data_IF_576751504249
#
_entry.id   IF_576751504249
#
_cell.length_a   1.000
_cell.length_b   1.000
_cell.length_c   1.000
_cell.angle_alpha   90.00
_cell.angle_beta   90.00
_cell.angle_gamma   90.00
#
_symmetry.space_group_name_H-M   'P 1'
#
loop_
_entity.id
_entity.type
_entity.pdbx_description
1 polymer ?
#
# COMPACT_ATOMS: atom_id res chain seq x y z
N UNK A 1 -4.62 26.54 -13.67
CA UNK A 1 -4.83 25.50 -13.12
C UNK A 1 -4.25 24.07 -13.02
N UNK A 2 -2.93 24.14 -13.54
CA UNK A 2 -1.93 23.04 -13.52
C UNK A 2 -1.12 23.32 -12.05
N UNK A 3 -0.98 24.45 -11.62
CA UNK A 3 -0.37 24.43 -10.36
C UNK A 3 -0.88 23.74 -9.20
N UNK A 4 -2.09 23.75 -9.20
CA UNK A 4 -3.32 23.74 -8.12
C UNK A 4 -3.28 22.01 -8.44
N UNK A 5 -3.44 21.24 -9.66
CA UNK A 5 -3.47 19.88 -9.60
C UNK A 5 -2.15 19.41 -9.24
N UNK A 6 -0.77 19.59 -9.56
CA UNK A 6 0.63 19.39 -8.93
C UNK A 6 0.66 19.79 -7.22
N UNK A 7 0.09 20.80 -6.78
CA UNK A 7 0.06 20.84 -5.19
C UNK A 7 -0.76 19.39 -4.83
N UNK A 8 -1.53 19.35 -5.39
CA UNK A 8 -2.28 18.33 -4.70
C UNK A 8 -2.14 17.02 -5.06
N UNK A 9 -1.04 16.68 -6.07
CA UNK A 9 -0.35 15.19 -6.58
C UNK A 9 0.86 15.24 -5.28
N UNK A 10 1.32 16.27 -4.96
CA UNK A 10 2.28 16.48 -3.99
C UNK A 10 2.21 16.40 -2.37
N UNK A 11 0.56 16.68 -2.35
CA UNK A 11 0.26 16.47 -0.67
C UNK A 11 -0.01 15.23 -1.03
N UNK A 12 -0.73 14.82 -1.98
CA UNK A 12 -1.15 13.24 -2.07
C UNK A 12 0.33 12.24 -1.83
N UNK A 13 1.30 12.37 -2.29
CA UNK A 13 2.43 11.74 -1.98
C UNK A 13 3.21 12.19 -0.93
N UNK A 14 3.08 13.09 0.10
CA UNK A 14 3.37 13.11 1.17
C UNK A 14 2.48 12.70 2.22
N UNK A 15 1.00 12.49 2.30
CA UNK A 15 0.34 12.16 2.97
C UNK A 15 0.15 10.37 2.73
N UNK A 16 0.59 10.02 1.66
CA UNK A 16 1.33 8.43 1.49
C UNK A 16 2.33 7.73 1.77
N UNK A 17 3.40 8.97 1.96
CA UNK A 17 4.39 8.73 2.13
C UNK A 17 4.48 8.42 4.27
N UNK A 18 3.71 8.61 4.66
CA UNK A 18 3.29 8.53 5.90
C UNK A 18 2.96 7.46 6.56
N UNK A 19 1.62 7.41 5.71
CA UNK A 19 0.84 6.06 5.63
C UNK A 19 1.68 4.78 5.98
N UNK A 20 2.76 4.76 4.26
CA UNK A 20 3.58 3.97 4.48
C UNK A 20 4.59 3.43 5.21
N UNK A 21 4.18 3.96 6.44
CA UNK A 21 5.08 3.45 7.91
C UNK A 21 4.50 2.26 8.43
N UNK A 22 3.23 1.62 7.65
CA UNK A 22 2.68 0.32 7.79
C UNK A 22 4.39 -0.57 7.61
N UNK A 23 4.87 -0.21 6.33
CA UNK A 23 6.02 -1.10 6.09
C UNK A 23 7.46 -1.01 6.90
N UNK A 24 7.27 0.02 7.62
CA UNK A 24 8.62 0.37 8.92
C UNK A 24 8.17 -0.62 9.83
N UNK A 25 7.37 -1.57 9.83
CA UNK A 25 6.55 -2.49 10.67
C UNK A 25 7.84 -3.77 11.69
N UNK A 26 8.44 -4.26 10.21
CA UNK A 26 9.23 -5.18 11.18
C UNK A 26 10.21 -4.42 11.78
N UNK A 27 10.86 -3.37 11.28
CA UNK A 27 11.37 -2.74 12.02
C UNK A 27 11.32 -2.80 13.36
N UNK A 28 10.31 -1.78 13.32
CA UNK A 28 9.42 -0.94 14.94
C UNK A 28 9.56 -2.75 15.60
N UNK A 29 8.98 -3.11 15.38
CA UNK A 29 8.55 -4.47 16.17
C UNK A 29 9.91 -5.22 17.07
N UNK A 30 11.07 -5.39 15.95
CA UNK A 30 12.18 -5.54 16.81
C UNK A 30 12.53 -4.86 18.28
N UNK A 31 12.25 -3.20 17.97
CA UNK A 31 12.62 -2.85 19.22
C UNK A 31 11.39 -2.76 20.62
N UNK A 32 9.87 -2.69 19.79
CA UNK A 32 9.13 -2.68 20.91
C UNK A 32 8.89 -4.40 21.36
N UNK A 33 9.46 -5.61 21.06
CA UNK A 33 9.12 -6.51 21.31
C UNK A 33 9.70 -6.52 22.22
N UNK A 34 11.27 -6.56 21.95
CA UNK A 34 12.21 -6.08 22.98
C UNK A 34 12.26 -5.35 24.56
N UNK A 35 11.48 -4.10 24.19
CA UNK A 35 11.35 -3.16 25.27
C UNK A 35 9.85 -3.90 26.04
N UNK A 36 8.78 -4.55 25.50
CA UNK A 36 7.67 -5.06 26.35
C UNK A 36 8.39 -6.26 27.10
N UNK A 37 9.08 -7.34 26.25
CA UNK A 37 10.01 -8.42 26.73
C UNK A 37 10.72 -8.33 27.92
N UNK A 38 11.63 -7.04 28.07
CA UNK A 38 12.32 -7.03 29.47
C UNK A 38 11.56 -6.29 30.27
N UNK A 39 10.94 -5.25 30.18
CA UNK A 39 9.77 -4.17 30.80
C UNK A 39 8.41 -4.40 31.36
N UNK A 40 8.15 -5.38 30.66
CA UNK A 40 6.41 -4.95 30.75
C UNK A 40 6.04 -6.73 31.00
N UNK A 41 6.47 -7.76 30.25
CA UNK A 41 6.28 -9.30 30.62
C UNK A 41 7.39 -10.04 29.61
N UNK A 42 7.82 -10.93 30.21
CA UNK A 42 8.78 -11.63 29.43
C UNK A 42 8.14 -12.76 28.63
N UNK A 43 7.08 -12.98 28.46
CA UNK A 43 5.99 -14.15 28.17
C UNK A 43 6.01 -13.46 26.54
N UNK A 44 6.08 -12.01 26.63
CA UNK A 44 5.62 -11.91 25.56
C UNK A 44 6.85 -11.85 23.91
N UNK A 45 6.52 -12.28 22.99
CA UNK A 45 7.37 -12.67 21.97
C UNK A 45 7.07 -12.11 21.08
N UNK A 46 7.58 -12.19 19.59
CA UNK A 46 7.85 -11.67 18.01
C UNK A 46 6.33 -12.20 17.60
N UNK A 47 6.00 -13.29 18.14
CA UNK A 47 4.54 -14.05 17.54
C UNK A 47 3.25 -13.14 17.84
N UNK A 48 3.39 -12.61 19.17
CA UNK A 48 2.39 -11.85 19.61
C UNK A 48 2.16 -10.70 19.11
N UNK A 49 3.61 -9.99 18.95
CA UNK A 49 3.37 -8.93 18.31
C UNK A 49 3.00 -8.27 16.85
N UNK A 50 2.63 -9.78 15.79
CA UNK A 50 2.54 -10.02 14.59
C UNK A 50 0.97 -9.00 15.03
N UNK A 51 -0.16 -9.42 16.01
CA UNK A 51 -1.34 -9.11 15.70
C UNK A 51 -1.55 -7.72 16.00
N UNK A 52 -0.88 -7.13 16.15
CA UNK A 52 -0.67 -5.62 16.19
C UNK A 52 -0.78 -4.98 14.82
N UNK A 53 0.55 -5.59 14.14
CA UNK A 53 0.49 -5.23 12.07
C UNK A 53 -1.03 -6.03 11.72
N UNK A 54 -1.39 -7.35 12.08
CA UNK A 54 -2.92 -7.92 11.58
C UNK A 54 -3.52 -6.96 11.78
N UNK A 55 -4.06 -6.71 13.02
CA UNK A 55 -4.99 -5.76 13.30
C UNK A 55 -4.59 -4.31 12.85
N UNK A 56 -3.88 -4.17 12.86
CA UNK A 56 -3.94 -2.28 11.58
C UNK A 56 -4.35 -3.00 10.37
N UNK A 57 -3.80 -3.90 9.32
CA UNK A 57 -4.37 -3.87 8.51
C UNK A 57 -5.49 -4.28 8.08
N UNK A 58 -6.34 -5.17 9.38
CA UNK A 58 -7.83 -5.35 9.30
C UNK A 58 -8.56 -3.95 9.39
N UNK A 59 -8.30 -2.87 10.54
CA UNK A 59 -8.64 -1.70 10.32
C UNK A 59 -8.76 -1.14 9.53
N UNK A 60 -7.59 -1.05 8.67
CA UNK A 60 -7.41 -0.35 7.01
C UNK A 60 -8.46 -0.97 6.26
N UNK A 61 -8.16 -2.16 5.96
CA UNK A 61 -9.71 -2.90 4.76
C UNK A 61 -10.70 -2.57 5.75
N UNK A 62 -11.24 -2.90 6.38
CA UNK A 62 -12.83 -3.03 6.71
C UNK A 62 -13.27 -1.32 7.02
N UNK A 63 -11.94 -0.58 7.34
CA UNK A 63 -12.84 1.19 7.64
C UNK A 63 -12.66 1.48 6.27
N UNK A 64 -11.97 1.26 5.44
CA UNK A 64 -11.36 1.89 3.78
C UNK A 64 -12.96 2.54 3.43
N UNK A 65 -14.47 1.76 3.78
CA UNK A 65 -15.53 2.15 3.00
C UNK A 65 -16.26 3.80 3.30
N UNK A 66 -15.50 3.22 4.87
CA UNK A 66 -16.29 4.60 5.63
C UNK A 66 -15.63 6.00 5.36
N UNK A 67 -14.17 5.86 4.64
CA UNK A 67 -13.61 7.12 4.48
C UNK A 67 -14.28 7.18 3.47
N UNK A 68 -14.18 6.73 2.28
CA UNK A 68 -15.33 7.03 1.04
C UNK A 68 -16.44 7.53 1.59
N UNK A 69 -16.89 6.77 2.17
CA UNK A 69 -18.33 7.89 2.37
C UNK A 69 -18.65 9.28 3.38
N UNK A 70 -17.33 8.75 4.01
CA UNK A 70 -16.88 10.62 4.67
C UNK A 70 -16.80 11.41 4.00
N UNK A 71 -16.05 10.96 3.34
CA UNK A 71 -15.20 12.01 2.04
C UNK A 71 -17.04 12.73 1.32
N UNK A 72 -17.80 11.67 1.10
CA UNK A 72 -18.52 12.39 -0.24
C UNK A 72 -19.33 13.38 0.79
N UNK A 73 -19.15 13.28 2.26
CA UNK A 73 -20.79 14.05 3.00
C UNK A 73 -20.13 15.44 3.69
N UNK A 74 -18.48 15.05 3.78
CA UNK A 74 -17.71 16.21 4.87
C UNK A 74 -16.46 16.93 3.32
N UNK A 75 -16.13 15.99 2.51
CA UNK A 75 -15.18 16.63 1.51
C UNK A 75 -13.72 15.95 2.33
N UNK A 76 -12.92 16.40 1.33
CA UNK A 76 -11.69 15.36 0.87
C UNK A 76 -10.63 16.08 2.25
N UNK A 77 -10.65 17.25 2.44
CA UNK A 77 -9.79 17.74 3.20
C UNK A 77 -9.89 17.53 4.80
N UNK A 78 -11.50 17.96 4.70
CA UNK A 78 -11.72 16.99 6.18
C UNK A 78 -11.60 15.89 6.49
N UNK A 79 -11.87 15.02 5.61
CA UNK A 79 -11.62 13.48 5.82
C UNK A 79 -10.26 13.19 5.83
N UNK A 80 -9.45 13.70 4.57
CA UNK A 80 -7.96 13.56 5.12
C UNK A 80 -7.36 14.12 6.48
N UNK A 81 -7.77 15.30 6.62
CA UNK A 81 -7.42 15.55 8.02
C UNK A 81 -7.70 14.81 9.60
N UNK A 82 -8.76 14.29 9.07
CA UNK A 82 -9.15 13.35 10.63
C UNK A 82 -8.43 12.31 10.47
N UNK A 83 -8.47 11.33 9.42
CA UNK A 83 -7.81 10.24 9.43
C UNK A 83 -6.28 10.53 9.82
N UNK A 84 -5.49 11.44 9.33
CA UNK A 84 -4.27 11.72 9.72
C UNK A 84 -4.00 12.37 11.19
N UNK A 85 -4.69 12.70 11.79
CA UNK A 85 -4.78 12.78 13.00
C UNK A 85 -5.10 11.99 13.99
N UNK A 86 -5.89 10.82 13.39
CA UNK A 86 -6.19 9.96 14.25
C UNK A 86 -4.32 8.61 14.24
N UNK A 87 -4.37 8.34 12.74
CA UNK A 87 -2.91 8.09 12.67
C UNK A 87 -1.60 8.59 13.32
N UNK A 88 -1.52 10.11 13.35
CA UNK A 88 -0.37 10.18 14.09
C UNK A 88 -0.54 10.37 15.90
N UNK A 89 -1.88 10.15 16.17
CA UNK A 89 -2.49 10.33 17.27
C UNK A 89 -2.72 8.47 17.84
N UNK A 90 -2.45 7.86 17.12
CA UNK A 90 -2.63 6.15 16.92
C UNK A 90 -1.12 6.12 18.18
N UNK A 91 -0.15 6.55 16.56
CA UNK A 91 1.51 6.31 17.18
C UNK A 91 1.63 7.38 18.39
N UNK A 92 1.64 8.54 18.69
CA UNK A 92 1.53 9.20 19.45
C UNK A 92 1.45 8.67 20.74
N UNK A 93 -0.21 8.37 21.05
CA UNK A 93 -0.71 7.40 22.24
C UNK A 93 0.32 6.03 22.18
N UNK A 94 0.73 5.14 21.47
CA UNK A 94 1.89 4.37 22.06
C UNK A 94 2.90 4.77 22.66
N UNK A 95 3.51 5.78 23.04
CA UNK A 95 4.32 6.16 24.07
C UNK A 95 4.18 5.93 24.91
N UNK A 96 2.81 5.93 25.75
CA UNK A 96 1.93 5.61 26.85
C UNK A 96 1.83 4.47 27.28
N UNK A 97 1.16 3.49 25.93
CA UNK A 97 0.76 2.21 26.04
C UNK A 97 2.08 1.32 26.11
N UNK A 98 3.13 1.89 25.41
CA UNK A 98 3.48 0.35 25.46
C UNK A 98 4.37 0.15 26.87
N UNK A 99 4.17 1.12 27.67
CA UNK A 99 4.66 0.59 29.29
C UNK A 99 3.56 -0.08 29.94
N UNK A 100 2.38 -0.40 29.58
CA UNK A 100 1.31 -0.99 29.91
C UNK A 100 0.84 -2.27 29.44
N UNK A 101 0.88 -2.43 28.75
CA UNK A 101 0.84 -4.35 27.72
C UNK A 101 0.31 -3.96 26.19
N UNK A 102 -0.06 -5.23 25.79
CA UNK A 102 0.52 -5.47 24.23
C UNK A 102 -0.85 -4.91 23.75
N UNK A 103 -1.84 -5.24 24.29
CA UNK A 103 -3.46 -5.08 24.13
C UNK A 103 -3.75 -3.53 24.18
N UNK A 104 -3.28 -3.17 24.79
CA UNK A 104 -3.13 -1.20 24.34
C UNK A 104 -2.22 -0.63 23.64
N UNK A 105 -1.48 -1.21 23.02
CA UNK A 105 -0.23 -0.99 22.13
C UNK A 105 -1.15 -1.53 20.73
N UNK A 106 -1.83 -2.55 20.75
CA UNK A 106 -2.39 -3.13 19.31
C UNK A 106 -3.86 -2.35 19.64
N UNK A 107 -4.52 -1.27 20.62
CA UNK A 107 -5.49 -1.00 20.69
C UNK A 107 -5.00 0.97 19.56
N UNK A 108 -3.90 0.96 20.12
CA UNK A 108 -3.10 2.55 19.62
C UNK A 108 -2.22 2.19 18.67
N UNK A 109 -1.31 1.91 18.26
CA UNK A 109 -0.55 1.65 17.21
C UNK A 109 -0.75 0.60 16.46
N UNK A 110 -1.94 -0.42 16.44
CA UNK A 110 -3.25 -1.39 15.53
C UNK A 110 -4.01 -0.36 15.07
N UNK A 111 -5.08 -0.61 16.10
CA UNK A 111 -6.08 -0.34 15.67
C UNK A 111 -6.52 1.59 15.19
N UNK A 112 -6.33 2.19 16.34
CA UNK A 112 -6.21 3.67 15.60
C UNK A 112 -5.32 4.24 14.07
N UNK A 113 -4.25 3.78 14.39
CA UNK A 113 -3.49 3.81 13.58
C UNK A 113 -4.30 3.33 12.31
N UNK A 114 -4.28 1.99 11.80
CA UNK A 114 -5.27 1.51 10.76
C UNK A 114 -6.62 2.13 10.50
N UNK A 115 -7.39 2.78 11.24
CA UNK A 115 -8.25 4.03 10.81
C UNK A 115 -7.90 4.88 10.44
N UNK A 116 -6.77 5.42 11.10
CA UNK A 116 -6.57 6.77 10.50
C UNK A 116 -5.94 6.59 9.13
N UNK A 117 -5.36 5.21 8.14
CA UNK A 117 -4.55 4.88 7.23
C UNK A 117 -5.68 5.06 6.26
N UNK A 118 -7.30 4.07 6.90
CA UNK A 118 -8.41 3.85 5.76
C UNK A 118 -8.99 5.21 5.68
N UNK A 119 -9.17 6.09 6.29
CA UNK A 119 -9.62 7.21 6.27
C UNK A 119 -8.96 8.45 5.29
N UNK A 120 -7.92 8.54 5.05
CA UNK A 120 -6.79 8.87 4.67
C UNK A 120 -6.29 8.82 3.51
N UNK A 121 -6.25 7.17 3.07
CA UNK A 121 -5.74 6.70 2.07
C UNK A 121 -6.84 6.94 0.40
N UNK A 122 -7.59 6.62 0.19
CA UNK A 122 -8.68 6.69 -0.76
C UNK A 122 -9.16 8.27 -1.49
N UNK A 123 -9.01 9.24 -0.60
CA UNK A 123 -8.66 10.80 -0.37
C UNK A 123 -8.01 11.55 -1.55
N UNK A 124 -6.78 10.76 -1.59
CA UNK A 124 -5.71 11.96 -2.16
C UNK A 124 -6.01 11.34 -3.95
N UNK A 125 -6.21 10.17 -3.66
CA UNK A 125 -5.76 9.28 -5.00
C UNK A 125 -7.08 9.76 -5.59
N UNK A 126 -8.51 9.61 -5.36
CA UNK A 126 -9.22 10.29 -5.79
C UNK A 126 -9.14 11.89 -6.44
N UNK A 127 -8.73 12.88 -5.36
CA UNK A 127 -8.11 14.32 -5.96
C UNK A 127 -7.12 14.40 -6.85
N UNK A 128 -6.24 13.85 -7.28
CA UNK A 128 -5.30 13.33 -7.65
C UNK A 128 -5.58 12.81 -9.13
N UNK A 129 -6.89 11.96 -9.57
CA UNK A 129 -7.42 11.59 -10.44
C UNK A 129 -7.94 12.67 -11.16
N UNK A 130 -8.92 13.37 -10.38
CA UNK A 130 -9.90 14.29 -10.50
C UNK A 130 -8.68 15.79 -11.70
N UNK A 131 -7.34 15.60 -11.07
CA UNK A 131 -6.89 17.17 -11.68
C UNK A 131 -6.25 16.40 -13.23
N UNK A 132 -6.13 14.82 -13.36
CA UNK A 132 -5.24 14.42 -14.52
C UNK A 132 -6.44 13.57 -14.90
N UNK A 133 -7.35 13.47 -15.44
CA UNK A 133 -8.07 12.82 -16.27
C UNK A 133 -7.92 11.80 -17.32
N UNK A 134 -6.67 12.61 -18.10
CA UNK A 134 -5.65 11.17 -18.99
C UNK A 134 -5.10 10.76 -18.70
N UNK A 135 -4.90 11.07 -17.29
CA UNK A 135 -3.49 10.61 -16.85
C UNK A 135 -3.57 9.70 -15.78
N UNK A 136 -4.96 9.24 -15.23
CA UNK A 136 -5.57 8.70 -13.88
C UNK A 136 -4.32 7.46 -13.41
N UNK A 137 -4.36 6.42 -14.38
CA UNK A 137 -3.13 5.78 -13.70
C UNK A 137 -1.72 6.05 -13.03
N UNK A 138 -1.23 7.06 -14.05
CA UNK A 138 0.27 7.54 -13.97
C UNK A 138 0.25 8.19 -12.43
N UNK A 139 -0.98 9.28 -12.16
CA UNK A 139 -0.57 9.36 -11.11
C UNK A 139 -0.96 9.01 -9.50
N UNK A 140 -1.96 7.99 -9.97
CA UNK A 140 -2.28 7.05 -8.55
C UNK A 140 -0.97 6.29 -8.47
N UNK A 141 -0.30 5.95 -9.63
CA UNK A 141 0.85 5.07 -9.09
C UNK A 141 2.55 6.07 -8.74
N UNK A 142 2.18 7.15 -8.64
CA UNK A 142 2.65 8.17 -7.98
C UNK A 142 2.13 8.39 -6.75
N UNK A 143 1.15 8.57 -6.15
CA UNK A 143 0.95 8.70 -5.04
C UNK A 143 1.17 7.54 -4.27
N UNK A 144 0.66 6.47 -4.94
CA UNK A 144 1.12 5.07 -4.21
C UNK A 144 2.29 4.97 -4.01
N UNK A 145 2.95 4.94 -4.95
CA UNK A 145 4.50 5.05 -4.65
C UNK A 145 5.12 5.87 -3.38
N UNK A 146 4.46 6.93 -2.85
CA UNK A 146 4.71 7.61 -1.55
C UNK A 146 4.48 6.46 -0.89
N UNK A 147 3.56 6.09 -0.81
CA UNK A 147 3.46 4.57 0.81
C UNK A 147 4.45 3.85 0.13
N UNK A 148 4.92 3.12 -0.88
CA UNK A 148 6.48 2.27 -0.50
C UNK A 148 7.51 2.50 -0.87
N UNK A 149 7.66 4.31 -0.17
CA UNK A 149 8.99 5.28 -0.03
C UNK A 149 9.23 5.53 1.45
N UNK A 150 7.50 5.30 2.14
CA UNK A 150 7.48 5.31 3.37
C UNK A 150 8.49 4.42 4.42
N UNK A 151 8.96 3.20 4.39
CA UNK A 151 9.60 2.94 4.86
C UNK A 151 11.21 3.05 5.09
N UNK A 152 11.51 4.01 3.54
CA UNK A 152 12.75 4.40 3.18
C UNK A 152 12.86 5.23 4.42
N UNK A 153 12.32 6.34 4.65
CA UNK A 153 12.41 7.35 5.58
C UNK A 153 12.52 6.74 7.20
N UNK A 154 11.58 5.82 7.17
CA UNK A 154 11.03 6.24 8.76
C UNK A 154 11.88 4.71 9.57
N UNK A 155 12.25 3.95 8.67
CA UNK A 155 13.00 2.92 9.16
C UNK A 155 14.48 2.92 9.41
N UNK A 156 15.17 4.08 8.29
CA UNK A 156 16.42 4.57 9.17
C UNK A 156 16.35 5.58 10.15
N UNK A 157 15.43 6.28 9.89
CA UNK A 157 15.27 7.47 11.34
C UNK A 157 15.19 6.06 12.66
N UNK A 158 13.70 5.35 12.58
CA UNK A 158 13.56 4.52 13.93
C UNK A 158 15.02 4.01 13.82
N UNK A 159 15.79 3.18 13.30
CA UNK A 159 16.87 2.53 14.18
C UNK A 159 18.26 3.47 14.05
N UNK A 160 18.11 4.03 13.86
CA UNK A 160 19.32 5.96 13.59
C UNK A 160 18.77 6.71 15.08
N UNK A 161 17.69 6.20 15.50
CA UNK A 161 17.23 7.45 16.78
C UNK A 161 17.12 5.82 18.07
N UNK A 162 17.03 4.48 17.82
CA UNK A 162 16.59 3.68 18.60
C UNK A 162 18.25 3.25 19.09
N UNK A 163 18.87 2.67 18.34
CA UNK A 163 20.71 2.02 18.08
C UNK A 163 21.59 2.84 17.26
N UNK A 164 21.79 4.00 17.73
CA UNK A 164 23.01 4.65 17.35
C UNK A 164 24.15 3.96 16.99
N UNK A 165 24.34 3.55 18.11
CA UNK A 165 25.91 2.45 18.75
C UNK A 165 25.46 1.16 17.74
N UNK A 166 24.45 0.39 16.70
CA UNK A 166 24.83 0.03 16.00
C UNK A 166 24.95 -1.88 17.17
N UNK A 167 24.08 -2.03 18.30
CA UNK A 167 24.26 -2.59 19.19
C UNK A 167 23.08 -3.97 18.99
N UNK A 168 23.82 -5.13 18.96
CA UNK A 168 23.08 -6.38 18.36
C UNK A 168 22.28 -7.04 19.37
N UNK A 169 21.67 -7.45 19.19
CA UNK A 169 20.32 -8.54 20.54
C UNK A 169 21.54 -9.67 21.07
N UNK A 170 20.49 -9.89 22.02
CA UNK A 170 21.28 -10.97 22.70
C UNK A 170 20.93 -12.26 22.00
N UNK A 171 21.71 -13.33 23.09
CA UNK A 171 21.27 -15.11 22.10
C UNK A 171 19.75 -15.43 22.04
N UNK A 172 18.94 -14.75 22.59
CA UNK A 172 17.63 -14.80 22.61
C UNK A 172 16.99 -14.11 21.69
N UNK A 173 17.76 -13.17 21.04
CA UNK A 173 16.87 -12.36 19.45
C UNK A 173 16.20 -11.11 20.28
N UNK A 174 16.17 -10.65 21.74
CA UNK A 174 15.88 -9.58 22.16
C UNK A 174 17.32 -8.36 22.25
N UNK A 175 16.84 -6.65 22.15
CA UNK A 175 17.78 -6.18 22.44
C UNK A 175 17.41 -5.71 24.18
N UNK A 176 18.50 -6.05 24.82
CA UNK A 176 18.38 -5.58 26.71
C UNK A 176 19.15 -4.16 27.10
N UNK A 177 20.11 -3.71 25.84
CA UNK A 177 20.63 -2.17 26.68
C UNK A 177 19.68 -1.49 26.83
N UNK A 178 20.22 -1.09 28.20
CA UNK A 178 19.01 -0.28 28.84
C UNK A 178 19.05 1.28 28.44
N UNK A 179 19.84 1.44 27.68
CA UNK A 179 20.21 2.97 26.97
C UNK A 179 19.05 3.01 25.74
N UNK A 180 19.12 2.10 24.98
CA UNK A 180 18.21 1.71 23.40
C UNK A 180 17.16 1.41 23.85
N UNK A 181 16.75 0.77 25.24
CA UNK A 181 15.29 0.16 25.34
C UNK A 181 14.83 1.79 25.93
N UNK A 182 15.42 2.36 26.67
CA UNK A 182 14.85 3.83 27.52
C UNK A 182 14.32 5.22 26.46
N UNK A 183 14.72 4.23 25.21
CA UNK A 183 14.55 5.44 23.91
C UNK A 183 12.94 4.99 23.03
N UNK A 184 12.91 3.71 23.02
CA UNK A 184 11.52 3.43 23.11
C UNK A 184 10.41 3.91 22.95
N UNK A 185 9.83 4.32 24.29
CA UNK A 185 8.65 5.22 24.06
C UNK A 185 9.28 6.80 23.34
N UNK A 186 10.24 6.90 23.34
CA UNK A 186 10.49 8.33 22.69
C UNK A 186 10.22 8.43 21.33
N UNK A 187 10.57 7.30 20.66
CA UNK A 187 10.75 7.25 19.21
C UNK A 187 9.28 7.71 18.73
N UNK A 188 7.93 7.29 19.48
CA UNK A 188 6.64 7.12 18.86
C UNK A 188 6.31 8.34 19.31
N UNK A 189 6.61 9.51 19.94
CA UNK A 189 6.53 11.00 19.97
C UNK A 189 6.99 11.80 18.55
N UNK A 190 8.49 11.16 18.54
CA UNK A 190 9.03 11.67 17.41
C UNK A 190 8.54 11.55 15.93
N UNK A 191 8.25 10.20 15.69
CA UNK A 191 7.72 9.82 14.43
C UNK A 191 6.27 10.54 14.52
N UNK A 192 5.58 10.43 15.52
CA UNK A 192 3.81 11.02 15.49
C UNK A 192 3.99 12.10 15.09
N UNK A 193 4.68 13.34 15.77
CA UNK A 193 5.29 14.74 15.22
C UNK A 193 5.41 15.05 13.84
N UNK A 194 6.41 14.52 13.60
CA UNK A 194 7.04 14.46 12.15
C UNK A 194 5.93 13.84 10.92
N UNK A 195 5.11 12.65 11.07
CA UNK A 195 4.04 12.41 10.38
C UNK A 195 2.83 13.46 10.35
N UNK A 196 2.45 13.57 11.39
CA UNK A 196 1.54 14.69 11.61
C UNK A 196 1.68 16.19 10.82
N UNK A 197 3.11 16.40 10.87
CA UNK A 197 3.30 18.09 10.24
C UNK A 197 3.49 17.29 8.74
N UNK A 198 3.72 16.89 8.04
CA UNK A 198 4.05 16.04 6.63
C UNK A 198 2.64 15.91 6.41
N UNK A 199 1.87 15.35 6.94
CA UNK A 199 0.40 15.15 6.82
C UNK A 199 -0.41 16.13 6.65
N UNK A 200 -0.67 17.00 7.16
CA UNK A 200 -1.06 18.45 7.51
C UNK A 200 -0.82 19.55 6.33
N UNK A 201 1.05 19.70 6.43
CA UNK A 201 1.26 19.60 4.90
C UNK A 201 0.32 18.97 3.73
N UNK A 202 0.58 18.11 3.60
CA UNK A 202 -0.24 17.22 2.80
C UNK A 202 -1.69 17.85 2.41
N UNK A 203 -2.59 17.60 3.68
CA UNK A 203 -3.91 18.03 3.69
C UNK A 203 -3.88 19.57 3.35
N UNK A 204 -3.35 20.34 3.29
CA UNK A 204 -3.05 21.84 2.98
C UNK A 204 -3.22 21.72 1.37
N UNK A 205 -2.39 21.06 0.71
CA UNK A 205 -1.79 21.29 -0.70
C UNK A 205 -2.85 20.57 -1.26
N UNK A 206 -3.62 19.54 -0.53
CA UNK A 206 -4.76 18.88 -1.64
C UNK A 206 -5.80 19.64 -2.11
N UNK A 207 -6.69 19.47 -2.95
CA UNK A 207 -7.43 20.17 -3.73
C UNK A 207 -8.47 19.45 -4.45
N UNK A 208 -9.53 20.16 -4.82
CA UNK A 208 -10.25 19.38 -5.79
C UNK A 208 -10.55 20.06 -6.98
N UNK A 209 -10.79 19.57 -8.16
CA UNK A 209 -10.76 20.99 -9.55
C UNK A 209 -11.75 21.83 -9.02
N UNK A 210 -12.13 22.71 -9.32
CA UNK A 210 -13.49 23.92 -9.55
C UNK A 210 -14.56 23.32 -10.08
N UNK A 211 -14.47 22.61 -10.71
CA UNK A 211 -15.60 22.26 -12.26
C UNK A 211 -15.43 20.81 -11.94
N UNK A 212 -16.09 19.98 -10.76
CA UNK A 212 -16.20 19.28 -10.39
C UNK A 212 -17.71 18.49 -10.85
N UNK A 213 -18.56 19.18 -10.86
CA UNK A 213 -19.70 19.43 -11.10
C UNK A 213 -19.97 18.90 -12.77
N UNK A 214 -18.93 19.21 -13.46
CA UNK A 214 -19.10 19.35 -14.97
C UNK A 214 -18.04 17.65 -15.40
N UNK A 215 -17.04 17.65 -14.80
CA UNK A 215 -16.84 16.23 -14.26
C UNK A 215 -17.70 15.19 -14.04
N UNK A 216 -18.21 15.84 -13.11
CA UNK A 216 -19.43 14.47 -12.44
C UNK A 216 -20.77 14.43 -13.47
N UNK A 217 -20.77 15.57 -14.33
CA UNK A 217 -21.78 15.66 -15.53
C UNK A 217 -21.11 14.74 -16.69
N UNK A 218 -20.16 15.26 -17.42
CA UNK A 218 -19.32 14.73 -18.03
C UNK A 218 -19.41 13.05 -17.63
N UNK A 219 -19.02 12.43 -16.74
CA UNK A 219 -19.10 10.86 -16.46
C UNK A 219 -20.44 10.32 -16.61
N UNK A 220 -21.48 11.40 -16.40
CA UNK A 220 -22.75 10.69 -16.45
C UNK A 220 -23.55 10.83 -17.65
N UNK A 221 -22.89 12.29 -18.72
CA UNK A 221 -23.10 12.02 -20.18
C UNK A 221 -22.48 10.84 -20.62
N UNK A 222 -21.47 11.11 -20.64
CA UNK A 222 -20.40 10.14 -21.40
C UNK A 222 -20.65 8.50 -21.14
N UNK A 223 -21.19 7.93 -20.00
CA UNK A 223 -21.94 6.91 -19.51
C UNK A 223 -22.97 7.14 -20.29
N UNK A 224 -23.86 7.67 -20.62
CA UNK A 224 -25.51 7.40 -21.02
C UNK A 224 -25.31 7.45 -22.36
N UNK A 225 -24.04 8.41 -22.91
CA UNK A 225 -23.89 7.96 -24.98
C UNK A 225 -23.40 7.06 -24.96
N UNK A 226 -22.31 6.55 -24.04
CA UNK A 226 -21.72 4.76 -24.57
C UNK A 226 -23.18 4.00 -24.40
N UNK A 227 -23.82 4.05 -23.00
CA UNK A 227 -24.59 3.05 -23.03
C UNK A 227 -26.01 3.29 -24.23
N UNK A 228 -25.96 4.34 -25.32
CA UNK A 228 -26.82 4.56 -26.12
C UNK A 228 -26.50 4.29 -27.21
N UNK A 229 -24.91 4.18 -27.22
CA UNK A 229 -24.31 4.21 -28.48
C UNK A 229 -24.49 2.16 -28.67
N UNK A 230 -24.10 1.85 -27.37
CA UNK A 230 -24.21 0.29 -26.96
C UNK A 230 -25.20 -0.50 -27.28
N UNK A 231 -25.94 -0.16 -26.81
CA UNK A 231 -27.93 -0.22 -26.99
C UNK A 231 -28.35 -0.66 -28.70
N UNK A 232 -27.68 0.65 -29.51
CA UNK A 232 -28.17 1.15 -30.81
C UNK A 232 -26.85 -0.51 -31.74
N UNK A 233 -25.57 -0.91 -30.77
CA UNK A 233 -25.37 -1.80 -31.58
C UNK A 233 -25.29 -3.06 -31.37
N UNK A 234 -25.85 -3.30 -29.69
CA UNK A 234 -26.69 -4.58 -29.68
C UNK A 234 -27.97 -5.01 -30.31
N UNK A 235 -28.20 -4.01 -30.96
CA UNK A 235 -29.62 -4.62 -31.84
C UNK A 235 -29.02 -4.97 -33.11
N UNK A 236 -27.98 -4.58 -33.38
CA UNK A 236 -27.16 -4.78 -34.92
C UNK A 236 -26.00 -6.44 -34.87
N UNK A 237 -26.21 -7.43 -33.84
CA UNK A 237 -24.85 -8.07 -33.83
C UNK A 237 -25.85 -9.49 -33.53
N UNK A 238 -25.68 -10.09 -33.99
CA UNK A 238 -25.49 -12.05 -34.07
C UNK A 238 -24.68 -12.41 -32.47
N UNK A 239 -25.89 -13.13 -31.28
CA UNK A 239 -26.22 -12.79 -30.01
C UNK A 239 -24.68 -13.62 -29.53
N UNK A 240 -23.29 -13.97 -30.28
CA UNK A 240 -22.15 -14.81 -29.71
C UNK A 240 -20.97 -13.59 -29.71
N UNK A 241 -20.93 -11.74 -29.80
CA UNK A 241 -19.93 -11.20 -29.09
C UNK A 241 -20.51 -10.56 -28.42
N UNK A 242 -21.87 -10.22 -27.68
CA UNK A 242 -21.50 -9.49 -26.93
C UNK A 242 -20.86 -9.51 -25.19
N UNK A 243 -20.14 -10.20 -25.20
CA UNK A 243 -19.20 -10.21 -23.90
C UNK A 243 -18.59 -9.59 -23.50
N UNK A 244 -17.77 -8.59 -24.42
CA UNK A 244 -16.65 -7.06 -23.96
C UNK A 244 -18.02 -5.79 -23.91
N UNK A 245 -18.83 -6.18 -23.84
CA UNK A 245 -19.79 -4.56 -23.13
C UNK A 245 -19.31 -4.30 -21.97
N UNK A 246 -18.25 -3.79 -21.92
CA UNK A 246 -17.53 -2.71 -20.60
C UNK A 246 -18.80 -1.70 -19.70
N UNK A 247 -19.81 -2.29 -19.15
CA UNK A 247 -21.09 -1.54 -18.21
C UNK A 247 -20.23 -1.59 -17.01
N UNK A 248 -19.99 -0.33 -16.45
CA UNK A 248 -20.08 0.02 -14.78
C UNK A 248 -21.18 -0.72 -13.76
N UNK A 249 -20.54 -1.91 -13.67
CA UNK A 249 -21.64 -3.06 -12.92
C UNK A 249 -21.67 -2.01 -11.68
N UNK A 250 -22.73 -2.51 -10.94
CA UNK A 250 -22.85 -2.06 -9.74
C UNK A 250 -22.55 -2.74 -8.87
N UNK A 251 -22.34 -2.82 -7.50
CA UNK A 251 -21.26 -2.98 -6.73
C UNK A 251 -22.06 -4.73 -6.14
N UNK A 252 -23.90 -4.48 -6.57
CA UNK A 252 -24.38 -5.76 -6.21
C UNK A 252 -24.36 -6.73 -6.81
N UNK A 253 -24.31 -6.39 -8.30
CA UNK A 253 -23.91 -7.15 -9.55
C UNK A 253 -21.91 -7.56 -9.60
N UNK A 254 -21.01 -6.82 -9.06
CA UNK A 254 -19.81 -7.36 -8.68
C UNK A 254 -19.31 -8.44 -7.70
N UNK A 255 -20.51 -8.59 -6.58
CA UNK A 255 -20.40 -9.56 -5.91
C UNK A 255 -20.88 -11.06 -6.45
N UNK A 256 -21.46 -10.53 -7.32
CA UNK A 256 -22.45 -12.28 -7.96
C UNK A 256 -21.41 -12.92 -9.35
N UNK A 257 -20.26 -11.60 -9.62
CA UNK A 257 -19.51 -12.40 -10.42
C UNK A 257 -18.22 -13.76 -9.75
N UNK A 258 -17.55 -14.69 -10.33
CA UNK A 258 -16.96 -15.53 -10.49
C UNK A 258 -15.73 -15.08 -10.51
N UNK A 259 -15.86 -13.59 -11.21
CA UNK A 259 -14.35 -13.46 -11.66
C UNK A 259 -14.16 -12.15 -10.68
N UNK A 260 -14.80 -11.76 -9.77
CA UNK A 260 -14.29 -10.96 -8.56
C UNK A 260 -13.85 -11.85 -7.25
N UNK A 261 -13.92 -13.35 -7.01
CA UNK A 261 -14.01 -13.79 -5.80
C UNK A 261 -12.71 -14.65 -6.34
N UNK A 262 -12.12 -14.88 -7.42
CA UNK A 262 -10.88 -14.93 -8.32
C UNK A 262 -10.15 -14.29 -7.62
N UNK A 263 -10.25 -12.50 -8.10
CA UNK A 263 -9.28 -11.70 -7.98
C UNK A 263 -9.26 -11.83 -6.23
N UNK A 264 -10.18 -11.44 -5.57
CA UNK A 264 -10.25 -11.90 -3.94
C UNK A 264 -9.54 -12.71 -3.43
N UNK A 265 -9.53 -13.73 -3.96
CA UNK A 265 -8.31 -15.36 -3.56
C UNK A 265 -7.18 -14.99 -3.73
N UNK A 266 -7.14 -14.65 -5.08
CA UNK A 266 -5.57 -14.21 -5.43
C UNK A 266 -5.11 -13.52 -4.45
N UNK A 267 -5.54 -11.76 -4.22
CA UNK A 267 -5.61 -10.80 -3.49
C UNK A 267 -4.97 -11.26 -1.89
N UNK A 268 -5.91 -12.20 -1.32
CA UNK A 268 -6.07 -12.34 0.09
C UNK A 268 -4.93 -13.26 0.25
N UNK A 269 -4.18 -14.34 -0.97
CA UNK A 269 -2.98 -15.08 -0.34
C UNK A 269 -1.86 -14.29 -0.83
N UNK A 270 -2.02 -13.52 -1.45
CA UNK A 270 -1.10 -12.52 -1.10
C UNK A 270 -0.64 -11.72 -0.78
N UNK A 271 -1.47 -10.94 -0.13
CA UNK A 271 -1.73 -10.24 1.35
C UNK A 271 -1.10 -11.11 2.60
N UNK A 272 -1.08 -12.19 2.43
CA UNK A 272 -0.72 -13.24 3.53
C UNK A 272 0.57 -12.99 3.88
N UNK A 273 1.35 -13.51 2.26
CA UNK A 273 2.68 -13.86 1.95
C UNK A 273 3.55 -12.51 2.17
N UNK A 274 3.21 -11.41 1.70
CA UNK A 274 3.56 -10.08 1.89
C UNK A 274 3.80 -9.10 3.23
N UNK A 275 2.46 -9.67 4.32
CA UNK A 275 2.60 -9.11 5.01
C UNK A 275 3.39 -9.99 6.48
N UNK A 276 3.51 -11.21 6.05
CA UNK A 276 4.43 -11.85 6.72
C UNK A 276 6.26 -11.64 6.72
N UNK A 277 6.29 -11.49 5.48
CA UNK A 277 7.52 -11.15 4.93
C UNK A 277 8.13 -9.35 5.35
N UNK A 278 7.46 -8.71 5.24
CA UNK A 278 6.92 -6.92 5.97
C UNK A 278 6.90 -7.12 7.28
N UNK A 279 6.45 -7.87 8.03
CA UNK A 279 6.27 -8.32 9.46
C UNK A 279 7.64 -8.51 10.13
N UNK A 280 8.47 -9.66 9.41
CA UNK A 280 9.59 -10.55 9.77
C UNK A 280 10.85 -10.20 9.21
N UNK A 281 10.72 -9.82 8.23
CA UNK A 281 12.59 -9.67 7.54
C UNK A 281 13.28 -9.58 8.35
N UNK A 282 13.24 -7.99 9.73
CA UNK A 282 14.24 -8.36 10.51
C UNK A 282 14.57 -9.11 11.83
N UNK A 283 13.36 -9.23 12.31
CA UNK A 283 13.58 -10.38 13.15
C UNK A 283 14.29 -11.62 12.70
N UNK A 284 14.23 -12.38 11.95
CA UNK A 284 14.44 -13.38 10.77
C UNK A 284 15.51 -13.03 10.57
N UNK A 285 15.95 -11.99 10.34
CA UNK A 285 17.41 -11.79 9.78
C UNK A 285 18.45 -11.29 11.06
N UNK A 286 17.94 -11.08 12.18
CA UNK A 286 18.90 -11.19 13.38
C UNK A 286 19.26 -11.83 13.64
N UNK A 287 18.59 -13.30 13.63
CA UNK A 287 19.48 -14.23 13.91
C UNK A 287 20.30 -15.19 13.12
N UNK A 288 20.76 -13.96 11.79
CA UNK A 288 22.08 -14.52 10.93
C UNK A 288 22.93 -13.23 11.15
N UNK A 289 22.44 -12.29 10.81
CA UNK A 289 23.36 -10.75 11.28
C UNK A 289 22.92 -10.11 12.19
N UNK A 290 24.37 -10.07 12.83
CA UNK A 290 24.43 -9.16 13.85
C UNK A 290 24.01 -7.47 13.97
N UNK A 291 24.27 -6.97 12.71
CA UNK A 291 24.78 -5.81 12.08
C UNK A 291 23.04 -4.98 12.27
N UNK A 292 22.52 -4.64 12.76
CA UNK A 292 21.64 -4.07 13.22
C UNK A 292 20.72 -2.66 11.72
N UNK A 293 22.02 -2.27 11.61
CA UNK A 293 21.75 -1.09 10.64
C UNK A 293 22.34 -1.22 9.18
N UNK A 294 22.54 -2.48 9.06
CA UNK A 294 22.46 -3.18 8.32
C UNK A 294 21.14 -3.86 7.14
N UNK A 295 20.46 -4.25 8.09
CA UNK A 295 19.49 -4.90 8.17
C UNK A 295 18.41 -3.93 8.09
N UNK A 296 18.05 -2.67 8.88
CA UNK A 296 17.64 -1.28 8.34
C UNK A 296 17.50 -0.96 6.93
N UNK A 297 18.93 -0.68 6.68
CA UNK A 297 19.25 -0.51 5.03
C UNK A 297 18.19 -0.98 4.07
N UNK A 298 18.43 -2.24 4.04
CA UNK A 298 18.14 -3.71 3.49
C UNK A 298 16.05 -3.33 3.42
N UNK A 299 15.92 -3.06 4.19
CA UNK A 299 14.48 -2.99 4.71
C UNK A 299 14.04 -1.57 3.74
N UNK A 300 14.87 -0.57 3.84
CA UNK A 300 14.80 0.48 2.96
C UNK A 300 15.21 0.32 1.57
N UNK A 301 16.04 -0.56 1.38
CA UNK A 301 16.14 -0.69 -0.44
C UNK A 301 14.90 -0.87 -0.63
N UNK A 302 14.17 -2.72 -0.23
CA UNK A 302 12.98 -2.79 -0.36
C UNK A 302 11.85 -1.86 -0.56
N UNK A 303 11.72 -0.56 0.19
CA UNK A 303 11.12 0.56 -0.04
C UNK A 303 11.26 0.92 -1.39
N UNK A 304 12.26 1.45 -1.98
CA UNK A 304 12.74 2.07 -3.15
C UNK A 304 12.25 1.01 -4.28
N UNK A 305 12.33 -0.11 -4.57
CA UNK A 305 11.85 -1.18 -5.42
C UNK A 305 10.19 -1.25 -5.32
N UNK A 306 9.74 -1.35 -4.14
CA UNK A 306 8.54 -1.07 -4.16
C UNK A 306 7.67 0.22 -4.97
N UNK A 307 8.34 0.98 -4.76
CA UNK A 307 7.86 2.76 -4.81
C UNK A 307 8.05 2.34 -6.97
N UNK A 308 9.94 2.48 -7.41
CA UNK A 308 9.61 2.03 -8.59
C UNK A 308 8.93 1.34 -9.28
N UNK A 309 8.25 -0.31 -8.73
CA UNK A 309 7.40 -0.89 -9.23
C UNK A 309 6.16 -0.32 -9.38
N UNK A 310 5.75 0.54 -8.17
CA UNK A 310 4.12 1.29 -8.50
C UNK A 310 4.11 1.75 -10.01
N UNK A 311 5.20 2.78 -10.05
CA UNK A 311 5.53 4.07 -11.39
C UNK A 311 5.55 3.36 -12.36
N UNK A 312 6.55 2.46 -12.27
CA UNK A 312 6.77 1.82 -13.61
C UNK A 312 5.46 0.61 -14.00
N UNK A 313 5.14 -0.12 -13.48
CA UNK A 313 3.95 -0.92 -14.05
C UNK A 313 2.66 -0.30 -13.85
N UNK A 314 2.50 0.94 -13.62
CA UNK A 314 1.20 2.01 -13.46
C UNK A 314 1.85 2.66 -15.11
N UNK A 315 2.90 2.77 -15.55
CA UNK A 315 2.93 3.36 -16.54
C UNK A 315 3.48 2.87 -17.84
N UNK A 316 3.68 1.28 -17.63
CA UNK A 316 3.76 -0.04 -18.23
C UNK A 316 2.38 -0.45 -18.90
N UNK A 317 1.36 -0.55 -17.95
CA UNK A 317 0.01 -1.02 -18.37
C UNK A 317 -0.59 -0.12 -19.31
N UNK A 318 -0.50 0.91 -19.14
CA UNK A 318 -1.19 1.73 -20.82
C UNK A 318 -0.62 1.05 -21.76
N UNK A 319 1.02 0.75 -22.08
CA UNK A 319 1.77 0.79 -23.21
C UNK A 319 1.52 -1.09 -23.52
N UNK A 320 0.99 -1.93 -22.47
CA UNK A 320 0.96 -3.45 -22.58
C UNK A 320 -0.56 -3.67 -22.95
N UNK A 321 -1.62 -2.72 -22.53
CA UNK A 321 -3.23 -2.45 -23.16
C UNK A 321 -3.49 -2.07 -24.66
N UNK A 322 -2.24 -0.88 -24.70
CA UNK A 322 -2.19 -0.37 -26.31
C UNK A 322 -1.19 -1.47 -27.39
N UNK A 323 -0.49 -2.18 -26.41
CA UNK A 323 0.40 -3.50 -27.65
C UNK A 323 -1.11 -4.88 -28.07
N UNK A 324 -1.87 -5.01 -26.97
CA UNK A 324 -2.70 -6.19 -26.94
C UNK A 324 -3.83 -5.97 -27.38
N UNK A 325 -4.36 -4.87 -27.51
CA UNK A 325 -5.30 -3.95 -29.14
C UNK A 325 -4.61 -3.89 -30.04
N UNK A 326 -3.50 -4.79 -30.39
CA UNK A 326 -2.99 -5.05 -31.59
C UNK A 326 -3.53 -4.23 -32.82
N UNK A 327 -3.00 -2.89 -33.11
CA UNK A 327 -3.45 -2.11 -33.85
C UNK A 327 -2.57 -0.61 -34.38
N UNK A 328 -1.10 -1.22 -34.81
CA UNK A 328 -0.20 -0.07 -34.97
C UNK A 328 -0.61 0.93 -36.22
N UNK A 329 -1.73 0.86 -36.63
CA UNK A 329 -1.80 2.10 -37.17
C UNK A 329 -2.79 3.30 -36.27
N UNK A 330 -3.08 2.87 -35.16
CA UNK A 330 -3.72 3.74 -34.31
C UNK A 330 -2.92 4.74 -33.77
N UNK A 331 -1.67 5.01 -33.72
CA UNK A 331 -0.93 5.79 -32.87
C UNK A 331 -1.14 7.05 -32.49
N UNK A 332 -1.78 8.06 -34.18
CA UNK A 332 -2.59 9.21 -34.02
C UNK A 332 -3.46 9.46 -33.77
N UNK A 333 -4.38 8.19 -33.66
CA UNK A 333 -6.13 8.33 -33.65
C UNK A 333 -6.58 7.88 -32.23
N UNK A 334 -5.69 7.38 -31.29
CA UNK A 334 -5.44 7.60 -29.53
C UNK A 334 -5.10 8.70 -28.98
N UNK A 335 -4.46 9.38 -29.88
CA UNK A 335 -4.56 10.84 -29.20
C UNK A 335 -5.41 11.74 -28.99
N UNK A 336 -6.73 11.45 -29.91
CA UNK A 336 -8.21 11.89 -30.08
C UNK A 336 -9.05 11.46 -29.80
N UNK A 337 -8.71 10.02 -28.98
CA UNK A 337 -10.16 9.04 -28.61
C UNK A 337 -9.41 8.63 -27.03
N UNK A 338 -10.16 9.83 -26.04
CA UNK A 338 -10.66 9.34 -25.34
C UNK A 338 -11.78 9.43 -24.62
N UNK A 339 -12.87 9.05 -23.97
CA UNK A 339 -12.60 7.88 -23.07
C UNK A 339 -13.65 6.54 -23.02
N UNK A 340 -13.26 4.78 -23.26
CA UNK A 340 -13.66 4.67 -21.57
C UNK A 340 -12.58 4.02 -20.67
N UNK A 341 -11.82 3.28 -21.14
CA UNK A 341 -10.99 2.26 -20.25
C UNK A 341 -10.00 2.74 -19.29
N UNK A 342 -10.50 3.57 -19.14
CA UNK A 342 -10.50 4.67 -17.37
C UNK A 342 -11.00 3.97 -16.08
N UNK A 343 -12.43 3.21 -16.59
CA UNK A 343 -13.24 3.47 -15.22
C UNK A 343 -12.70 1.90 -15.13
N UNK A 344 -13.14 0.73 -15.58
CA UNK A 344 -12.53 -0.34 -15.29
C UNK A 344 -11.22 -0.68 -13.88
N UNK A 345 -10.82 0.04 -13.74
CA UNK A 345 -9.45 -0.02 -13.20
C UNK A 345 -9.54 0.12 -11.29
N UNK A 346 -10.62 0.41 -10.59
CA UNK A 346 -10.07 0.14 -9.53
C UNK A 346 -10.08 -1.22 -9.09
N UNK A 347 -10.48 -2.09 -9.93
CA UNK A 347 -10.37 -3.53 -9.46
C UNK A 347 -8.82 -4.58 -10.25
N UNK A 348 -8.10 -3.66 -10.44
CA UNK A 348 -7.08 -3.72 -11.25
C UNK A 348 -5.38 -3.17 -10.79
N UNK A 349 -5.86 -2.45 -10.32
CA UNK A 349 -4.87 -1.26 -9.12
C UNK A 349 -4.41 -2.68 -8.26
N UNK A 350 -5.07 -3.22 -7.56
CA UNK A 350 -4.60 -3.91 -6.57
C UNK A 350 -3.32 -5.16 -7.13
N UNK A 351 -3.98 -5.59 -8.25
CA UNK A 351 -3.16 -6.66 -8.85
C UNK A 351 -2.25 -5.97 -9.62
N UNK A 352 -1.96 -4.84 -9.68
CA UNK A 352 -0.38 -4.29 -10.11
C UNK A 352 0.82 -4.06 -9.19
N UNK A 353 0.20 -3.44 -8.03
CA UNK A 353 0.69 -3.18 -6.71
C UNK A 353 1.20 -4.55 -6.52
N UNK A 354 0.46 -5.60 -6.60
CA UNK A 354 0.99 -6.77 -6.66
C UNK A 354 2.42 -7.33 -7.51
N UNK A 355 2.07 -6.98 -8.33
CA UNK A 355 3.51 -7.62 -9.32
C UNK A 355 4.69 -6.82 -8.34
N UNK A 356 4.15 -5.47 -8.11
CA UNK A 356 5.57 -4.35 -7.55
C UNK A 356 5.93 -4.80 -5.91
N UNK A 357 4.47 -4.99 -5.36
CA UNK A 357 5.22 -5.81 -3.73
C UNK A 357 5.52 -7.47 -3.75
N UNK A 358 5.55 -8.00 -4.69
CA UNK A 358 5.76 -9.39 -5.05
C UNK A 358 7.60 -9.08 -5.89
N UNK A 359 7.68 -8.03 -6.53
CA UNK A 359 9.10 -8.21 -6.88
C UNK A 359 9.84 -7.43 -5.59
N UNK A 360 9.50 -6.48 -4.86
CA UNK A 360 10.30 -5.58 -3.75
C UNK A 360 10.50 -7.15 -2.48
N UNK A 361 9.29 -7.78 -2.60
CA UNK A 361 9.26 -8.73 -1.19
C UNK A 361 10.68 -9.63 -1.44
N UNK A 362 10.47 -10.22 -3.24
CA UNK A 362 11.33 -11.26 -3.77
C UNK A 362 13.09 -10.32 -3.53
N UNK A 363 12.52 -9.11 -4.03
CA UNK A 363 14.29 -8.38 -3.55
C UNK A 363 14.82 -8.45 -2.05
N UNK A 364 14.04 -7.99 -1.57
CA UNK A 364 14.07 -7.79 0.08
C UNK A 364 14.53 -9.39 0.70
N UNK A 365 13.89 -10.33 0.35
CA UNK A 365 14.04 -11.87 0.50
C UNK A 365 15.30 -12.20 -0.40
N UNK A 366 15.69 -11.82 -1.37
CA UNK A 366 16.47 -11.97 -2.37
C UNK A 366 18.14 -11.21 -1.59
N UNK A 367 17.89 -10.20 -0.89
CA UNK A 367 18.67 -9.60 -0.51
C UNK A 367 19.85 -9.92 0.95
N UNK A 368 18.54 -10.29 1.90
CA UNK A 368 18.72 -11.35 2.83
C UNK A 368 19.42 -12.61 2.04
N UNK A 369 18.80 -13.43 1.51
CA UNK A 369 19.56 -14.43 0.78
C UNK A 369 20.61 -14.13 0.45
N UNK A 370 20.88 -13.30 -0.25
CA UNK A 370 22.19 -13.00 -1.28
C UNK A 370 23.09 -12.86 -0.09
N UNK A 371 23.56 -12.12 1.22
CA UNK A 371 23.85 -11.96 2.11
C UNK A 371 24.73 -12.88 2.77
N UNK A 372 23.68 -13.84 2.68
CA UNK A 372 24.37 -15.36 2.72
C UNK A 372 24.31 -16.41 1.61
N UNK A 373 24.27 -16.29 0.80
CA UNK A 373 23.93 -16.98 -0.74
C UNK A 373 25.30 -17.84 -1.32
N UNK A 374 26.26 -18.35 -0.31
CA UNK A 374 27.46 -18.89 -0.31
C UNK A 374 27.09 -20.35 -0.08
N UNK A 375 26.00 -20.85 1.07
CA UNK A 375 26.04 -21.85 2.29
C UNK A 375 24.70 -22.50 2.40
N UNK A 376 23.51 -21.81 2.35
CA UNK A 376 22.72 -23.19 2.15
C UNK A 376 21.43 -22.17 1.23
N UNK A 377 20.59 -22.87 0.41
CA UNK A 377 19.58 -23.67 0.38
C UNK A 377 19.10 -24.15 -0.83
N UNK A 378 18.75 -25.74 -1.08
CA UNK A 378 18.06 -25.85 -2.18
C UNK A 378 16.71 -25.75 -1.80
N UNK A 379 16.30 -25.82 -0.80
CA UNK A 379 14.91 -26.29 -0.61
C UNK A 379 13.75 -25.09 -0.33
N UNK A 380 14.33 -23.85 -0.30
CA UNK A 380 13.19 -22.10 -0.09
C UNK A 380 13.21 -22.12 -1.59
N UNK A 381 14.29 -22.50 -2.22
CA UNK A 381 13.97 -21.35 -3.89
C UNK A 381 13.16 -22.57 -4.67
N UNK A 382 12.68 -23.90 -4.18
CA UNK A 382 11.69 -24.79 -4.87
C UNK A 382 10.38 -24.32 -4.27
N UNK A 383 10.30 -23.88 -3.50
CA UNK A 383 9.00 -23.52 -2.95
C UNK A 383 8.35 -22.19 -3.50
N UNK A 384 9.09 -21.27 -3.63
CA UNK A 384 8.90 -20.55 -4.68
C UNK A 384 8.46 -20.52 -5.90
N UNK A 385 9.46 -20.80 -6.60
CA UNK A 385 8.96 -21.68 -7.53
C UNK A 385 8.34 -22.41 -8.00
N UNK A 386 7.61 -23.60 -7.06
CA UNK A 386 6.61 -24.14 -7.35
C UNK A 386 5.10 -23.23 -7.30
N UNK A 387 4.88 -22.24 -6.66
CA UNK A 387 4.32 -21.21 -5.77
C UNK A 387 3.91 -20.06 -7.60
N UNK A 388 5.30 -19.81 -8.09
CA UNK A 388 5.23 -19.22 -9.32
C UNK A 388 4.54 -19.99 -10.58
N UNK A 389 5.01 -20.78 -10.41
CA UNK A 389 4.92 -21.96 -12.11
C UNK A 389 3.44 -22.00 -12.12
N UNK A 390 3.23 -22.74 -10.53
CA UNK A 390 1.58 -22.83 -10.29
C UNK A 390 0.48 -21.74 -10.88
N UNK A 391 0.67 -20.59 -10.72
CA UNK A 391 -0.02 -19.32 -10.43
C UNK A 391 0.26 -18.98 -12.34
N UNK A 392 1.68 -19.42 -12.80
CA UNK A 392 1.50 -19.57 -14.23
C UNK A 392 0.28 -20.49 -14.81
N UNK A 393 0.45 -21.74 -14.92
CA UNK A 393 -0.51 -22.52 -15.07
C UNK A 393 -2.19 -22.35 -14.85
N UNK A 394 -2.20 -21.99 -13.41
CA UNK A 394 -3.45 -21.42 -13.56
C UNK A 394 -4.04 -19.90 -14.42
N UNK A 395 -2.97 -19.28 -14.79
CA UNK A 395 -3.21 -18.42 -15.84
C UNK A 395 -3.27 -19.12 -17.21
N UNK A 396 -2.60 -20.07 -17.81
CA UNK A 396 -2.71 -20.63 -18.72
C UNK A 396 -3.69 -21.05 -18.59
N UNK A 397 -4.20 -22.42 -17.74
CA UNK A 397 -5.82 -22.79 -17.69
C UNK A 397 -6.94 -21.86 -18.01
N UNK A 398 -6.67 -20.72 -18.14
CA UNK A 398 -8.02 -19.57 -18.28
C UNK A 398 -8.13 -19.11 -19.31
N UNK A 399 -7.17 -19.39 -20.44
CA UNK A 399 -7.41 -19.17 -21.44
C UNK A 399 -7.87 -20.24 -23.15
N UNK A 400 -8.07 -21.62 -22.25
CA UNK A 400 -8.65 -22.54 -23.31
C UNK A 400 -10.22 -22.61 -22.60
#
# INVERSE_FOLDING_TARGET
>A
MCSKGIAAVIGGILIHLTLGNLYSFGNMMTYMASYMHVRVDSSIDYGNFIWVNSITTAAQGCFMVFGGLLEKKVGPKITCFVGCTLLSAGIMLTHYTIEVSLFAVTMTYGLLSGLGISLSYVTPLACGMKWYPDRKGFINGMIVAGFGLGALGSTNFQTMYLNPDNLPPEKDGYFKDPELLNRVPGVFIALGVIFLVMQYIGCFLLSKPRNDHQWCQQQEDESLLVSSEIENMAERMPVSTALLTDRDLKPMEIIKNKTFYLFWLIYFFNTIAIGYINAMYKSFGLTFISDDHFLAVIGSLAAIFNAVGRCLLSFSLLSVLSLLSGSASCSNHFRSLSPPYSLCCPLLSPSLSYYSLVFSSLVSLYLVIASRALELVPSVFSLSLSLSEFILSLLTLSSD
#
